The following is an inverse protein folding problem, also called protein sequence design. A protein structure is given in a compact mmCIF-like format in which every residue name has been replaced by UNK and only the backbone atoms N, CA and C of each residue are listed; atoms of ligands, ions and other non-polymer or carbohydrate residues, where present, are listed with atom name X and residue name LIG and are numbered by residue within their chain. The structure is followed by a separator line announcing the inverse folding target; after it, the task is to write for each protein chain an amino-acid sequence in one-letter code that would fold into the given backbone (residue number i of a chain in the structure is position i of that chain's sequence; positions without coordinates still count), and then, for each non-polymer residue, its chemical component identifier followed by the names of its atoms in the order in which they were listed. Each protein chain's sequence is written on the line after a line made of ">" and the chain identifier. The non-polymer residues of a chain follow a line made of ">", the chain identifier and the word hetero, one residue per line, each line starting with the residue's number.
data_IF_444046434601
#
_entry.id   IF_444046434601
#
_cell.length_a   1.000
_cell.length_b   1.000
_cell.length_c   1.000
_cell.angle_alpha   90.00
_cell.angle_beta   90.00
_cell.angle_gamma   90.00
#
_symmetry.space_group_name_H-M   'P 1'
#
loop_
_entity.id
_entity.type
_entity.pdbx_description
1 polymer ?
#
# COMPACT_ATOMS: atom_id res chain seq x y z
N UNK A 1 13.37 -17.21 2.29
CA UNK A 1 12.55 -16.08 2.45
C UNK A 1 13.21 -15.00 1.58
N UNK A 2 12.12 -14.31 0.26
CA UNK A 2 12.50 -13.96 -0.38
C UNK A 2 13.07 -12.22 -0.29
N UNK A 3 14.30 -12.29 -0.87
CA UNK A 3 15.73 -11.04 -0.44
C UNK A 3 15.22 -9.79 -1.17
N UNK A 4 13.46 -9.77 -1.74
CA UNK A 4 13.17 -8.34 -2.17
C UNK A 4 12.85 -7.59 -1.27
N UNK A 5 12.93 -6.42 -1.64
CA UNK A 5 12.75 -5.01 -1.31
C UNK A 5 11.08 -4.94 -0.84
N UNK A 6 10.38 -4.54 -0.16
CA UNK A 6 8.83 -4.61 0.32
C UNK A 6 8.98 -2.99 -0.23
N UNK A 7 8.23 -2.71 -0.68
CA UNK A 7 7.71 -0.83 -0.44
C UNK A 7 6.26 -0.92 -0.06
N UNK A 8 5.58 -0.22 1.03
CA UNK A 8 4.55 -0.45 1.33
C UNK A 8 4.05 1.18 1.03
N UNK A 9 2.52 0.77 0.58
CA UNK A 9 1.82 2.68 0.85
C UNK A 9 1.15 1.90 1.20
N UNK A 10 -0.15 3.20 2.14
CA UNK A 10 -1.24 2.76 2.69
C UNK A 10 -2.07 4.30 2.45
N UNK A 11 -3.56 3.64 2.08
CA UNK A 11 -4.41 5.19 1.37
C UNK A 11 -5.51 4.39 1.58
N UNK A 12 -6.74 5.62 1.31
CA UNK A 12 -8.11 5.26 0.86
C UNK A 12 -8.48 5.46 -0.24
N UNK A 13 -9.09 5.03 -1.03
CA UNK A 13 -9.66 5.14 -2.60
C UNK A 13 -9.54 6.42 -2.72
N UNK A 14 -9.85 7.80 -2.80
CA UNK A 14 -9.50 8.96 -2.53
C UNK A 14 -8.07 8.88 -3.82
N UNK A 15 -7.16 8.57 -3.10
CA UNK A 15 -5.72 8.75 -3.45
C UNK A 15 -5.10 7.73 -4.29
N UNK A 16 -6.12 7.03 -5.08
CA UNK A 16 -5.71 5.95 -6.24
C UNK A 16 -5.21 6.59 -7.05
N UNK A 17 -5.16 7.48 -7.70
CA UNK A 17 -4.05 8.06 -8.90
C UNK A 17 -2.63 8.48 -7.96
N UNK A 18 -2.46 8.81 -7.07
CA UNK A 18 -1.61 9.11 -6.14
C UNK A 18 -0.82 7.70 -6.08
N UNK A 19 -1.25 6.80 -5.59
CA UNK A 19 -0.40 5.53 -5.25
C UNK A 19 -0.10 5.09 -6.60
N UNK A 20 -0.74 5.07 -7.76
CA UNK A 20 -0.57 4.74 -9.56
C UNK A 20 1.03 5.61 -9.49
N UNK A 21 0.77 6.96 -9.62
CA UNK A 21 1.99 7.66 -9.52
C UNK A 21 3.09 6.94 -8.77
N UNK A 22 3.02 7.33 -7.32
CA UNK A 22 3.99 6.98 -6.38
C UNK A 22 4.63 5.46 -6.50
N UNK A 23 3.75 4.29 -6.49
CA UNK A 23 4.23 3.19 -7.70
C UNK A 23 5.03 3.02 -8.56
N UNK A 24 4.50 3.89 -9.76
CA UNK A 24 5.38 3.88 -10.69
C UNK A 24 6.52 4.33 -10.66
N UNK A 25 6.87 5.43 -10.28
CA UNK A 25 7.94 6.25 -10.11
C UNK A 25 9.07 5.00 -9.10
N UNK A 26 8.75 4.68 -8.20
CA UNK A 26 9.82 3.53 -7.23
C UNK A 26 10.13 2.67 -8.53
N UNK A 27 9.09 2.32 -9.12
CA UNK A 27 9.57 0.89 -10.32
C UNK A 27 10.88 1.81 -11.27
N UNK A 28 10.35 3.09 -11.64
CA UNK A 28 11.18 4.00 -12.51
C UNK A 28 12.64 4.17 -12.36
N UNK A 29 12.61 4.31 -10.95
CA UNK A 29 14.00 5.24 -10.10
C UNK A 29 14.67 4.06 -9.51
N UNK A 30 14.47 2.58 -9.66
CA UNK A 30 14.73 1.54 -8.89
C UNK A 30 15.98 0.78 -9.95
N UNK A 31 17.33 0.82 -9.55
CA UNK A 31 17.91 -0.25 -10.64
C UNK A 31 17.47 -1.68 -11.33
N UNK A 32 16.83 -2.23 -9.90
CA UNK A 32 16.63 -3.40 -10.19
C UNK A 32 14.77 -3.38 -10.05
N UNK A 33 13.82 -3.32 -10.63
CA UNK A 33 12.86 -3.05 -10.54
C UNK A 33 12.20 -4.72 -9.83
N UNK A 34 12.98 -5.87 -10.16
CA UNK A 34 12.58 -7.36 -10.52
C UNK A 34 12.71 -7.78 -8.77
N UNK A 35 14.09 -6.97 -8.00
CA UNK A 35 14.16 -6.78 -6.91
C UNK A 35 12.85 -6.46 -5.83
N UNK A 36 11.72 -5.74 -6.76
CA UNK A 36 10.61 -5.32 -5.39
C UNK A 36 9.40 -5.95 -5.52
N UNK A 37 9.57 -5.58 -4.13
CA UNK A 37 7.59 -6.16 -3.88
C UNK A 37 6.51 -5.11 -3.50
N UNK A 38 6.01 -5.19 -4.21
CA UNK A 38 4.67 -3.56 -3.55
C UNK A 38 3.79 -4.42 -3.19
N UNK A 39 3.40 -3.30 -1.90
CA UNK A 39 2.26 -3.79 -0.94
C UNK A 39 1.75 -2.26 -1.36
N UNK A 40 -0.42 -2.23 -0.72
CA UNK A 40 -1.02 -1.61 -0.83
C UNK A 40 -1.66 -1.96 0.14
N UNK A 41 -1.72 -1.35 1.32
CA UNK A 41 -2.63 -0.93 2.37
C UNK A 41 -3.83 -0.41 1.60
N UNK A 42 -5.42 -1.47 1.68
CA UNK A 42 -6.69 -0.84 1.16
C UNK A 42 -6.88 -0.58 2.20
N UNK A 43 -7.67 0.94 2.50
CA UNK A 43 -8.90 1.60 3.15
C UNK A 43 -9.87 1.58 2.30
N UNK A 44 -10.78 0.36 2.07
CA UNK A 44 -11.80 0.45 1.62
C UNK A 44 -11.68 1.45 0.33
N UNK A 45 -10.65 0.64 -0.80
CA UNK A 45 -10.32 1.39 -2.39
C UNK A 45 -11.29 0.15 -3.28
N UNK A 46 -12.09 0.46 -3.72
CA UNK A 46 -13.11 0.02 -4.59
C UNK A 46 -11.97 -0.89 -6.10
N UNK A 47 -12.64 -1.78 -6.47
CA UNK A 47 -11.96 -2.79 -7.28
C UNK A 47 -11.57 -2.23 -8.52
N UNK A 48 -12.45 -1.30 -9.22
CA UNK A 48 -11.99 -0.40 -10.42
C UNK A 48 -10.93 0.68 -10.50
N UNK A 49 -10.63 0.91 -8.43
CA UNK A 49 -9.62 1.68 -8.54
C UNK A 49 -8.09 0.82 -8.38
N UNK A 50 -8.49 -0.19 -7.63
CA UNK A 50 -7.43 -1.45 -7.62
C UNK A 50 -6.55 -1.30 -9.25
N UNK A 51 -7.61 -1.73 -9.88
CA UNK A 51 -7.32 -1.84 -11.50
C UNK A 51 -6.93 -1.04 -11.97
N UNK A 52 -7.04 0.46 -11.88
CA UNK A 52 -6.41 1.59 -12.73
C UNK A 52 -4.77 1.21 -12.00
N UNK A 53 -4.70 1.22 -11.05
CA UNK A 53 -3.68 1.34 -9.90
C UNK A 53 -2.59 0.11 -10.50
N UNK A 54 -3.36 -0.88 -10.76
CA UNK A 54 -2.10 -2.25 -11.38
C UNK A 54 -1.79 -1.98 -12.63
N UNK A 55 -3.13 -1.26 -13.87
CA UNK A 55 -2.61 -0.82 -15.05
C UNK A 55 -1.17 0.15 -14.98
N UNK A 56 -0.88 1.04 -13.85
CA UNK A 56 0.39 1.88 -13.70
C UNK A 56 1.79 1.38 -13.77
N UNK A 57 1.72 -0.14 -13.27
CA UNK A 57 2.51 -0.98 -13.00
C UNK A 57 2.34 -2.90 -13.41
N UNK A 58 2.20 -2.50 -14.59
CA UNK A 58 1.71 -3.75 -15.38
C UNK A 58 2.55 -5.25 -15.02
N UNK A 59 3.57 -5.15 -15.24
CA UNK A 59 4.75 -5.92 -14.88
C UNK A 59 5.18 -6.70 -13.18
N UNK A 60 4.28 -5.47 -12.65
CA UNK A 60 4.79 -5.76 -11.08
C UNK A 60 3.60 -6.00 -10.77
N UNK A 61 3.14 -7.20 -10.08
CA UNK A 61 1.72 -7.27 -8.93
C UNK A 61 2.06 -6.59 -8.01
N UNK A 62 0.52 -6.47 -7.68
CA UNK A 62 0.62 -5.61 -6.36
C UNK A 62 -0.26 -6.69 -5.48
N UNK A 63 0.79 -6.39 -4.07
CA UNK A 63 -0.50 -7.54 -3.01
C UNK A 63 -1.43 -6.55 -2.05
N UNK A 64 -2.35 -6.60 -2.11
CA UNK A 64 -3.10 -5.80 -1.41
C UNK A 64 -3.53 -6.49 -0.14
N UNK A 65 -4.00 -5.15 1.04
CA UNK A 65 -3.45 -5.53 2.06
C UNK A 65 -5.44 -5.02 2.87
N UNK A 66 -6.23 -5.64 2.89
CA UNK A 66 -7.68 -5.30 3.54
C UNK A 66 -7.07 -4.57 4.35
N UNK A 67 -7.23 -3.43 4.85
CA UNK A 67 -7.42 -2.55 6.02
C UNK A 67 -9.02 -2.78 6.72
N UNK A 68 -9.08 -3.22 7.97
CA UNK A 68 -10.38 -3.86 8.18
C UNK A 68 -11.26 -2.17 8.82
N UNK A 69 -12.44 -2.22 8.70
CA UNK A 69 -12.76 -0.27 8.83
C UNK A 69 -13.11 -0.56 10.30
N UNK A 70 -13.28 -1.44 11.45
CA UNK A 70 -13.85 -1.96 12.52
C UNK A 70 -11.86 -1.12 13.43
N UNK A 71 -10.98 -1.37 12.81
CA UNK A 71 -9.82 -0.49 12.99
C UNK A 71 -9.81 0.73 13.28
N UNK A 72 -10.07 1.00 12.71
CA UNK A 72 -10.61 2.88 12.04
C UNK A 72 -12.27 3.43 13.15
N UNK A 73 -12.82 2.20 13.07
CA UNK A 73 -14.11 2.86 13.58
C UNK A 73 -13.96 3.48 15.25
N UNK A 74 -12.89 3.67 15.70
CA UNK A 74 -12.62 3.93 17.29
C UNK A 74 -12.20 5.53 16.84
N UNK A 75 -11.74 5.84 15.74
CA UNK A 75 -11.35 6.67 15.09
C UNK A 75 -12.67 8.36 14.78
N UNK A 76 -12.59 9.50 15.59
CA UNK A 76 -13.50 10.30 15.02
C UNK A 76 -13.35 10.97 13.78
N UNK A 77 -14.64 10.99 13.22
CA UNK A 77 -14.38 11.39 11.63
C UNK A 77 -14.09 12.47 11.10
N UNK A 78 -14.16 13.26 12.11
CA UNK A 78 -13.42 14.90 12.08
C UNK A 78 -11.87 14.84 12.18
N UNK A 79 -10.91 13.65 12.18
CA UNK A 79 -9.69 13.63 11.92
C UNK A 79 -9.13 13.05 10.36
N UNK A 80 -8.54 13.99 9.90
CA UNK A 80 -7.79 13.63 8.49
C UNK A 80 -6.19 12.42 9.02
N UNK A 81 -6.74 11.74 9.76
CA UNK A 81 -5.56 10.77 10.44
C UNK A 81 -5.98 9.24 10.02
N UNK A 82 -7.61 8.74 9.78
CA UNK A 82 -7.36 7.39 9.35
C UNK A 82 -6.50 7.06 8.74
N UNK A 83 -6.22 7.02 7.70
CA UNK A 83 -4.66 6.89 6.73
C UNK A 83 -3.79 6.54 7.55
N UNK A 84 -3.08 7.68 8.85
CA UNK A 84 -2.38 7.55 10.05
C UNK A 84 -2.20 6.29 10.74
N UNK A 85 -3.83 6.15 11.11
CA UNK A 85 -3.65 4.83 12.24
C UNK A 85 -3.64 3.31 11.16
N UNK A 86 -4.35 3.87 9.85
CA UNK A 86 -4.72 2.08 8.91
C UNK A 86 -2.48 2.01 9.15
N UNK A 87 -1.94 3.06 9.05
CA UNK A 87 -0.64 2.24 8.62
C UNK A 87 0.05 1.60 9.67
N UNK A 88 0.14 2.18 11.28
CA UNK A 88 0.10 1.33 12.33
C UNK A 88 -0.44 0.32 12.48
N UNK A 89 -1.58 -0.12 12.07
CA UNK A 89 -1.62 -1.31 11.87
C UNK A 89 -1.49 -2.23 10.54
N UNK A 90 -1.34 -1.59 9.39
CA UNK A 90 -1.15 -2.37 8.58
C UNK A 90 0.55 -2.46 8.84
N UNK A 91 1.24 -1.99 9.10
CA UNK A 91 2.78 -2.48 9.72
C UNK A 91 3.00 -3.68 11.11
N UNK A 92 1.76 -3.33 12.13
CA UNK A 92 1.64 -4.37 12.81
C UNK A 92 1.32 -5.76 12.15
N UNK A 93 0.01 -5.78 11.06
CA UNK A 93 0.32 -6.92 10.79
C UNK A 93 1.13 -7.51 10.03
N UNK A 94 2.08 -6.34 9.39
CA UNK A 94 3.48 -7.02 8.25
C UNK A 94 4.13 -7.37 9.55
N UNK A 95 4.64 -6.79 10.32
CA UNK A 95 5.57 -6.88 11.09
C UNK A 95 6.38 -8.05 11.79
N UNK A 96 5.93 -9.03 11.83
CA UNK A 96 5.96 -10.38 11.60
C UNK A 96 6.19 -11.34 10.97
N UNK A 97 6.05 -10.64 9.49
CA UNK A 97 6.12 -11.28 8.37
C UNK A 97 7.17 -10.90 7.52
N UNK A 98 7.75 -9.55 7.81
CA UNK A 98 8.32 -8.72 6.45
C UNK A 98 9.72 -8.55 7.64
N UNK A 99 10.86 -8.91 7.02
CA UNK A 99 12.10 -8.48 7.74
C UNK A 99 12.44 -7.28 7.54
N UNK A 100 11.72 -6.21 6.08
CA UNK A 100 12.55 -4.86 6.22
C UNK A 100 11.11 -4.45 5.30
N UNK A 101 11.03 -3.60 5.29
CA UNK A 101 9.33 -2.14 4.90
C UNK A 101 10.06 -1.11 4.49
N UNK A 102 10.15 -0.71 3.13
CA UNK A 102 10.20 1.04 2.91
C UNK A 102 8.75 1.57 2.85
N UNK A 103 8.78 2.83 3.41
CA UNK A 103 7.28 3.27 3.51
C UNK A 103 7.44 5.01 2.56
#
# INVERSE_FOLDING_TARGET
>A
MSNRIQVLTVADGNWAPQIATTLRSVIDTTNNPDSIELLVGSISIPAEARERIQRSVPDHPITWIDVPLEWLAAIPESKSHKSLYARLHVFETLSSRLDRVIY
#
